data_IF_859274373567
#
_entry.id   IF_859274373567
#
_cell.length_a   1.000
_cell.length_b   1.000
_cell.length_c   1.000
_cell.angle_alpha   90.00
_cell.angle_beta   90.00
_cell.angle_gamma   90.00
#
_symmetry.space_group_name_H-M   'P 1'
#
loop_
_entity.id
_entity.type
_entity.pdbx_description
1 polymer ?
#
# COMPACT_ATOMS: atom_id res chain seq x y z
N UNK A 1 -49.11 -68.83 -8.07
CA UNK A 1 -48.81 -67.80 -9.02
C UNK A 1 -48.21 -66.69 -8.91
N UNK A 2 -48.28 -66.16 -7.93
CA UNK A 2 -48.65 -64.21 -7.58
C UNK A 2 -47.14 -63.75 -7.58
N UNK A 3 -46.57 -64.91 -6.66
CA UNK A 3 -44.91 -64.56 -5.80
C UNK A 3 -43.50 -64.77 -6.72
N UNK A 4 -43.93 -65.59 -8.07
CA UNK A 4 -43.20 -65.17 -8.77
C UNK A 4 -42.90 -64.20 -9.63
N UNK A 5 -43.98 -63.75 -10.15
CA UNK A 5 -44.62 -62.35 -10.64
C UNK A 5 -43.81 -61.54 -10.54
N UNK A 6 -43.72 -61.19 -8.62
CA UNK A 6 -43.22 -60.46 -8.08
C UNK A 6 -41.90 -60.34 -8.22
N UNK A 7 -41.59 -61.50 -7.66
CA UNK A 7 -39.59 -61.49 -7.92
C UNK A 7 -39.14 -61.03 -9.35
N UNK A 8 -39.75 -61.38 -10.42
CA UNK A 8 -39.36 -61.19 -11.81
C UNK A 8 -39.62 -59.51 -11.70
N UNK A 9 -40.68 -59.16 -11.92
CA UNK A 9 -41.03 -57.42 -11.16
C UNK A 9 -39.70 -56.64 -10.27
N UNK A 10 -39.17 -57.61 -9.48
CA UNK A 10 -38.40 -56.73 -8.34
C UNK A 10 -37.39 -57.27 -8.94
N UNK A 11 -36.91 -58.43 -9.79
CA UNK A 11 -35.55 -58.00 -10.17
C UNK A 11 -35.14 -56.90 -11.63
N UNK A 12 -36.62 -57.47 -12.75
CA UNK A 12 -36.67 -56.72 -13.63
C UNK A 12 -36.60 -54.81 -13.25
N UNK A 13 -36.63 -54.00 -12.13
CA UNK A 13 -36.60 -52.56 -11.47
C UNK A 13 -35.08 -53.13 -11.10
N UNK A 14 -34.30 -54.13 -10.51
CA UNK A 14 -32.89 -53.93 -9.69
C UNK A 14 -32.64 -53.73 -11.23
N UNK A 15 -32.76 -54.32 -12.42
CA UNK A 15 -31.73 -54.11 -13.87
C UNK A 15 -31.89 -52.85 -14.05
N UNK A 16 -33.18 -52.74 -14.24
CA UNK A 16 -33.68 -50.96 -14.57
C UNK A 16 -33.23 -49.89 -13.75
N UNK A 17 -32.91 -49.92 -12.55
CA UNK A 17 -32.14 -49.08 -11.48
C UNK A 17 -30.51 -48.79 -11.79
N UNK A 18 -29.95 -50.37 -12.37
CA UNK A 18 -28.27 -50.33 -12.69
C UNK A 18 -27.99 -49.82 -13.51
N UNK A 19 -28.68 -49.84 -14.85
CA UNK A 19 -28.88 -49.53 -16.09
C UNK A 19 -29.03 -47.58 -16.42
N UNK A 20 -30.25 -47.48 -15.47
CA UNK A 20 -29.77 -45.72 -14.97
C UNK A 20 -28.73 -45.36 -14.75
N UNK A 21 -28.69 -45.95 -13.70
CA UNK A 21 -26.89 -45.64 -12.81
C UNK A 21 -25.87 -45.52 -13.63
N UNK A 22 -25.71 -46.58 -14.33
CA UNK A 22 -24.49 -46.67 -15.31
C UNK A 22 -24.81 -45.61 -16.61
N UNK A 23 -25.54 -45.09 -17.15
CA UNK A 23 -26.05 -44.25 -17.84
C UNK A 23 -25.85 -42.77 -17.48
N UNK A 24 -26.35 -42.34 -16.34
CA UNK A 24 -25.67 -41.33 -15.51
C UNK A 24 -24.32 -41.34 -15.32
N UNK A 25 -23.52 -42.75 -14.84
CA UNK A 25 -22.15 -42.31 -14.74
C UNK A 25 -21.81 -42.05 -16.38
N UNK A 26 -21.92 -42.62 -17.27
CA UNK A 26 -21.38 -42.60 -18.86
C UNK A 26 -21.87 -40.79 -18.92
N UNK A 27 -23.31 -40.56 -18.59
CA UNK A 27 -23.27 -39.05 -19.10
C UNK A 27 -21.97 -38.01 -18.30
N UNK A 28 -21.99 -38.65 -17.09
CA UNK A 28 -20.86 -37.41 -16.29
C UNK A 28 -19.52 -37.62 -16.90
N UNK A 29 -19.30 -38.85 -17.15
CA UNK A 29 -18.04 -39.45 -17.62
C UNK A 29 -17.59 -38.57 -19.05
N UNK A 30 -18.67 -38.05 -20.10
CA UNK A 30 -18.50 -37.29 -21.20
C UNK A 30 -18.99 -36.02 -21.00
N UNK A 31 -19.52 -35.43 -19.85
CA UNK A 31 -19.75 -33.91 -19.34
C UNK A 31 -18.11 -33.79 -18.90
N UNK A 32 -17.47 -34.17 -18.03
CA UNK A 32 -15.97 -34.41 -17.77
C UNK A 32 -15.28 -33.89 -19.07
N UNK A 33 -15.39 -34.74 -19.70
CA UNK A 33 -14.50 -35.33 -21.26
C UNK A 33 -14.40 -33.89 -21.55
N UNK A 34 -15.71 -33.25 -21.89
CA UNK A 34 -16.48 -32.18 -22.77
C UNK A 34 -15.59 -30.88 -22.02
N UNK A 35 -15.54 -30.85 -20.50
CA UNK A 35 -15.13 -29.88 -19.90
C UNK A 35 -13.86 -29.96 -19.73
N UNK A 36 -13.10 -30.89 -19.70
CA UNK A 36 -11.33 -31.30 -19.66
C UNK A 36 -10.91 -30.34 -21.20
N UNK A 37 -11.86 -30.46 -22.52
CA UNK A 37 -11.47 -30.28 -24.34
C UNK A 37 -11.53 -28.81 -23.96
N UNK A 38 -12.45 -28.37 -23.48
CA UNK A 38 -12.88 -26.67 -22.97
C UNK A 38 -11.68 -26.26 -22.50
N UNK A 39 -11.52 -26.90 -21.07
CA UNK A 39 -10.08 -26.34 -20.12
C UNK A 39 -8.61 -26.30 -21.15
N UNK A 40 -8.31 -27.22 -21.86
CA UNK A 40 -7.35 -27.21 -23.05
C UNK A 40 -7.63 -26.52 -23.97
N UNK A 41 -8.58 -26.03 -24.73
CA UNK A 41 -8.83 -24.70 -25.21
C UNK A 41 -8.45 -23.81 -24.94
N UNK A 42 -8.87 -23.38 -23.95
CA UNK A 42 -8.49 -21.91 -22.89
C UNK A 42 -7.30 -21.89 -22.80
N UNK A 43 -6.48 -23.04 -22.42
CA UNK A 43 -5.01 -22.92 -21.78
C UNK A 43 -4.17 -22.77 -22.90
N UNK A 44 -4.69 -23.39 -24.46
CA UNK A 44 -3.94 -23.06 -25.84
C UNK A 44 -4.24 -21.68 -26.21
N UNK A 45 -5.57 -21.07 -25.83
CA UNK A 45 -5.45 -19.88 -25.71
C UNK A 45 -4.92 -18.83 -24.97
N UNK A 46 -4.37 -18.87 -23.80
CA UNK A 46 -3.75 -18.10 -22.71
C UNK A 46 -2.01 -18.91 -23.28
N UNK A 47 -1.59 -19.90 -23.58
CA UNK A 47 -0.55 -20.23 -24.11
C UNK A 47 0.04 -19.31 -25.30
N UNK A 48 -1.22 -18.64 -26.42
CA UNK A 48 -0.52 -18.13 -27.10
C UNK A 48 -0.80 -17.15 -27.23
N UNK A 49 -1.33 -16.22 -26.07
CA UNK A 49 -1.84 -14.64 -25.74
C UNK A 49 0.03 -14.49 -24.89
N UNK A 50 0.04 -15.32 -24.12
CA UNK A 50 1.65 -15.49 -23.18
C UNK A 50 2.70 -15.19 -24.38
N UNK A 51 3.02 -16.67 -25.41
CA UNK A 51 3.97 -16.18 -26.34
C UNK A 51 4.18 -14.43 -27.11
N UNK A 52 2.51 -13.94 -27.97
CA UNK A 52 2.89 -12.74 -27.99
C UNK A 52 3.59 -11.96 -27.21
N UNK A 53 2.73 -11.94 -25.83
CA UNK A 53 3.86 -10.99 -24.72
C UNK A 53 4.65 -10.90 -24.58
N UNK A 54 5.39 -12.47 -24.77
CA UNK A 54 6.70 -12.73 -24.61
C UNK A 54 7.91 -12.14 -25.86
N UNK A 55 7.30 -11.57 -27.18
CA UNK A 55 7.49 -11.69 -27.71
C UNK A 55 7.57 -10.06 -27.84
N UNK A 56 6.66 -8.74 -27.54
CA UNK A 56 6.34 -7.79 -27.44
C UNK A 56 7.72 -7.45 -26.14
N UNK A 57 7.57 -8.13 -24.88
CA UNK A 57 9.12 -7.78 -24.16
C UNK A 57 10.23 -7.81 -24.92
N UNK A 58 10.70 -8.84 -25.54
CA UNK A 58 11.52 -8.67 -26.18
C UNK A 58 11.66 -7.79 -26.98
N UNK A 59 10.66 -7.26 -27.77
CA UNK A 59 11.05 -5.87 -28.65
C UNK A 59 11.23 -5.18 -28.01
N UNK A 60 10.93 -4.99 -26.76
CA UNK A 60 11.14 -3.47 -25.98
C UNK A 60 12.42 -4.00 -25.13
N UNK A 61 13.06 -4.66 -24.83
CA UNK A 61 13.92 -4.80 -23.89
C UNK A 61 15.31 -4.79 -25.04
N UNK A 62 15.02 -5.40 -26.66
CA UNK A 62 16.17 -4.85 -27.28
C UNK A 62 15.78 -3.46 -27.99
N UNK A 63 14.88 -2.90 -27.88
CA UNK A 63 14.76 -1.21 -28.06
C UNK A 63 16.11 -0.74 -26.43
N UNK A 64 15.43 -0.96 -25.26
CA UNK A 64 16.15 -0.69 -24.35
C UNK A 64 17.29 -0.93 -24.36
N UNK A 65 18.49 -1.78 -24.46
CA UNK A 65 19.29 -2.11 -24.90
C UNK A 65 20.13 -1.20 -26.02
N UNK A 66 19.46 -0.97 -26.94
CA UNK A 66 19.98 0.15 -28.28
C UNK A 66 19.99 1.68 -27.38
N UNK A 67 18.95 1.77 -27.13
CA UNK A 67 18.99 3.16 -26.45
C UNK A 67 20.09 2.91 -25.47
N UNK A 68 20.48 2.23 -24.70
CA UNK A 68 21.33 2.39 -23.38
C UNK A 68 22.58 2.59 -23.86
N UNK A 69 22.88 1.16 -24.96
CA UNK A 69 24.26 1.70 -25.82
C UNK A 69 24.57 2.43 -26.58
N UNK A 70 23.56 2.93 -27.49
CA UNK A 70 23.95 4.53 -27.47
C UNK A 70 23.91 5.72 -26.72
N UNK A 71 23.41 5.87 -25.53
CA UNK A 71 23.73 6.63 -24.60
C UNK A 71 24.99 6.21 -23.67
N UNK A 72 25.52 5.10 -24.17
CA UNK A 72 27.08 4.57 -23.56
C UNK A 72 28.14 5.04 -24.66
N UNK A 73 27.74 4.92 -25.65
CA UNK A 73 28.28 5.67 -27.30
C UNK A 73 28.88 7.22 -27.00
N UNK A 74 27.59 7.69 -26.35
CA UNK A 74 27.73 9.57 -26.62
C UNK A 74 28.70 9.94 -25.11
N UNK A 75 28.75 8.66 -24.20
CA UNK A 75 29.40 9.08 -23.01
C UNK A 75 30.87 8.85 -22.88
N UNK A 76 30.64 7.75 -23.80
CA UNK A 76 32.38 7.53 -24.65
C UNK A 76 33.09 8.56 -25.26
N UNK A 77 32.31 8.89 -26.32
CA UNK A 77 32.91 9.44 -27.25
C UNK A 77 32.68 11.38 -26.20
N UNK A 78 32.21 11.45 -25.49
CA UNK A 78 32.36 12.95 -25.11
C UNK A 78 33.39 12.64 -23.85
N UNK A 79 34.21 11.29 -23.36
CA UNK A 79 35.03 11.46 -22.29
C UNK A 79 36.09 11.40 -23.52
N UNK A 80 36.00 10.87 -24.65
CA UNK A 80 37.62 10.76 -25.80
C UNK A 80 37.91 12.37 -26.27
N UNK A 81 36.17 12.68 -26.61
CA UNK A 81 36.49 14.29 -26.85
C UNK A 81 37.61 15.30 -25.84
N UNK A 82 36.64 14.60 -24.51
CA UNK A 82 37.31 15.50 -22.80
C UNK A 82 38.79 15.26 -22.90
N UNK A 83 39.04 14.08 -23.38
CA UNK A 83 40.73 13.59 -23.07
C UNK A 83 41.95 14.23 -24.72
N UNK A 84 40.98 14.70 -25.39
CA UNK A 84 41.81 15.08 -26.37
C UNK A 84 41.98 16.39 -26.11
N UNK A 85 41.01 17.38 -25.57
CA UNK A 85 40.45 18.62 -25.40
C UNK A 85 42.05 18.60 -24.44
N UNK A 86 42.00 18.17 -23.46
CA UNK A 86 42.66 17.83 -22.19
C UNK A 86 44.47 18.25 -23.20
N UNK A 87 44.75 16.90 -23.69
CA UNK A 87 45.89 16.59 -24.67
C UNK A 87 46.31 17.89 -24.92
N UNK A 88 45.61 18.61 -25.62
CA UNK A 88 45.52 20.05 -26.77
C UNK A 88 46.11 21.24 -25.95
N UNK A 89 44.91 20.98 -24.75
CA UNK A 89 45.59 22.22 -23.99
C UNK A 89 47.05 22.10 -23.57
N UNK A 90 47.22 20.61 -22.93
CA UNK A 90 48.83 20.50 -22.56
C UNK A 90 49.68 20.67 -23.47
N UNK A 91 49.56 20.30 -24.23
CA UNK A 91 50.53 21.01 -25.74
C UNK A 91 50.53 22.31 -26.16
N UNK A 92 49.33 23.23 -26.42
CA UNK A 92 49.17 24.90 -26.11
C UNK A 92 50.22 25.31 -25.18
N UNK A 93 50.56 24.63 -23.85
CA UNK A 93 51.41 25.31 -22.99
C UNK A 93 50.38 26.17 -21.85
N UNK A 94 48.99 25.98 -21.64
CA UNK A 94 48.18 26.12 -20.97
C UNK A 94 47.93 24.72 -19.50
N UNK A 95 48.71 25.19 -18.78
CA UNK A 95 48.91 24.34 -17.86
C UNK A 95 48.01 24.71 -16.47
N UNK A 96 47.41 23.69 -16.77
CA UNK A 96 45.58 23.11 -15.84
C UNK A 96 46.21 24.11 -14.22
N UNK A 97 47.35 24.15 -14.45
CA UNK A 97 47.54 24.62 -12.67
C UNK A 97 47.70 26.58 -12.80
N UNK A 98 47.54 27.37 -13.99
CA UNK A 98 47.18 28.73 -14.29
C UNK A 98 45.79 28.65 -14.34
N UNK A 99 44.73 28.07 -13.30
CA UNK A 99 43.51 27.83 -13.65
C UNK A 99 43.12 29.44 -12.38
N UNK A 100 42.65 30.60 -13.01
CA UNK A 100 42.68 31.18 -12.07
C UNK A 100 42.46 30.90 -10.23
N UNK A 101 42.75 31.82 -9.56
CA UNK A 101 42.53 31.70 -7.66
C UNK A 101 41.02 31.62 -7.87
N UNK A 102 39.94 32.25 -8.92
CA UNK A 102 38.64 32.67 -8.85
C UNK A 102 38.24 30.96 -9.02
N UNK A 103 39.03 30.54 -9.81
CA UNK A 103 37.94 28.78 -10.34
C UNK A 103 38.57 27.88 -9.35
N UNK A 104 40.00 27.73 -8.19
CA UNK A 104 40.40 27.23 -7.34
C UNK A 104 39.33 27.27 -5.83
N UNK A 105 39.04 28.99 -5.91
CA UNK A 105 38.00 29.17 -4.67
C UNK A 105 36.99 28.46 -4.51
N UNK A 106 36.06 28.71 -6.37
CA UNK A 106 34.88 28.15 -6.89
C UNK A 106 34.84 26.43 -6.47
N UNK A 107 35.93 26.06 -6.99
CA UNK A 107 35.94 24.23 -6.62
C UNK A 107 35.95 23.91 -5.45
N UNK A 108 36.66 24.41 -4.85
CA UNK A 108 36.56 24.42 -2.88
C UNK A 108 35.36 24.47 -2.58
N UNK A 109 34.53 26.13 -2.67
CA UNK A 109 33.10 26.19 -2.39
C UNK A 109 32.27 24.85 -3.20
N UNK A 110 32.36 24.42 -3.98
CA UNK A 110 31.58 23.12 -4.72
C UNK A 110 31.31 22.22 -4.18
N UNK A 111 32.98 21.68 -3.69
CA UNK A 111 33.26 20.67 -2.96
C UNK A 111 32.63 20.80 -1.50
N UNK A 112 32.65 21.78 -0.72
CA UNK A 112 32.07 21.73 0.49
C UNK A 112 30.86 21.94 0.60
N UNK A 113 30.26 22.59 -0.73
CA UNK A 113 28.68 22.41 -0.89
C UNK A 113 28.31 20.74 -0.97
N UNK A 114 29.10 19.96 -1.60
CA UNK A 114 28.81 18.65 -2.06
C UNK A 114 28.87 17.89 -1.06
N UNK A 115 30.11 17.94 0.29
CA UNK A 115 30.03 17.08 1.33
C UNK A 115 29.82 17.65 2.59
N UNK A 116 28.90 19.06 2.58
CA UNK A 116 28.22 19.36 3.35
C UNK A 116 26.41 18.80 3.38
N UNK A 117 26.19 18.80 2.24
CA UNK A 117 24.91 17.97 1.59
C UNK A 117 24.90 16.64 1.97
N UNK A 118 26.03 15.77 2.19
CA UNK A 118 25.99 14.24 2.63
C UNK A 118 26.14 14.46 4.35
N UNK A 119 26.29 15.80 4.86
CA UNK A 119 26.91 15.86 6.80
C UNK A 119 25.79 16.16 7.35
N UNK A 120 24.53 16.82 6.45
CA UNK A 120 23.76 17.48 7.65
C UNK A 120 22.67 16.54 7.18
N UNK A 121 22.65 15.51 7.30
CA UNK A 121 22.04 13.91 7.35
C UNK A 121 22.25 12.95 8.47
N UNK A 122 22.81 13.16 9.56
CA UNK A 122 23.96 12.63 10.55
C UNK A 122 23.01 13.55 11.72
N UNK A 123 22.31 13.82 12.22
CA UNK A 123 21.16 13.98 13.21
C UNK A 123 20.11 13.26 12.68
N UNK A 124 20.04 11.88 14.20
CA UNK A 124 18.94 10.78 13.93
C UNK A 124 17.79 11.50 14.33
N UNK A 125 17.14 12.09 13.07
CA UNK A 125 15.41 12.89 13.29
C UNK A 125 14.90 11.55 13.14
N UNK A 126 14.01 10.85 13.93
CA UNK A 126 12.93 9.88 12.92
C UNK A 126 12.34 10.70 11.91
N UNK A 127 12.31 9.59 10.94
CA UNK A 127 11.37 9.97 9.46
C UNK A 127 10.63 10.85 9.82
N UNK A 128 10.40 12.42 9.25
CA UNK A 128 8.87 13.02 9.65
C UNK A 128 7.85 12.34 8.79
N UNK A 129 7.03 12.71 9.51
CA UNK A 129 5.75 11.95 9.19
C UNK A 129 4.93 12.84 8.07
N UNK A 130 4.48 12.42 7.69
CA UNK A 130 3.62 12.94 6.52
C UNK A 130 2.91 14.14 7.23
N UNK A 131 2.00 14.52 7.93
CA UNK A 131 2.03 15.62 8.61
C UNK A 131 2.46 16.25 9.20
N UNK A 132 3.22 16.18 9.51
CA UNK A 132 4.96 16.42 10.32
C UNK A 132 5.41 17.49 8.45
N UNK A 133 5.69 17.23 7.99
CA UNK A 133 6.32 17.54 6.59
C UNK A 133 4.95 18.68 5.77
N UNK A 134 3.85 18.54 6.36
CA UNK A 134 2.58 19.53 5.69
C UNK A 134 2.75 20.63 6.93
N UNK A 135 2.88 20.24 7.92
CA UNK A 135 3.32 21.09 9.21
C UNK A 135 4.88 22.21 9.01
N UNK A 136 5.78 21.44 8.70
CA UNK A 136 7.30 21.96 8.28
C UNK A 136 7.16 23.05 7.18
N UNK A 137 5.80 22.96 6.21
CA UNK A 137 5.58 23.37 4.82
C UNK A 137 4.98 25.08 5.01
N UNK A 138 4.06 24.53 5.92
CA UNK A 138 2.82 25.71 6.64
C UNK A 138 3.77 26.62 7.53
N UNK A 139 4.81 26.04 8.75
CA UNK A 139 5.69 26.92 9.42
C UNK A 139 6.68 27.25 8.73
N UNK A 140 6.96 27.11 7.63
CA UNK A 140 7.70 27.97 6.80
C UNK A 140 7.41 29.08 5.71
N UNK A 141 6.01 28.65 5.07
CA UNK A 141 5.27 29.49 4.74
C UNK A 141 5.50 30.46 5.79
N UNK A 142 4.45 30.40 6.94
CA UNK A 142 4.46 32.01 7.45
C UNK A 142 5.48 32.12 8.40
N UNK A 143 6.50 32.18 7.99
CA UNK A 143 7.92 32.24 8.82
C UNK A 143 8.10 31.97 10.13
N UNK A 144 7.52 30.94 10.71
CA UNK A 144 7.65 30.16 12.01
C UNK A 144 8.16 29.03 12.18
N UNK A 145 9.75 28.99 13.24
CA UNK A 145 10.46 27.94 13.08
C UNK A 145 9.54 26.65 13.21
N UNK A 146 9.83 25.54 12.98
CA UNK A 146 8.92 24.40 12.74
C UNK A 146 9.73 23.02 14.02
N UNK A 147 9.33 23.06 14.88
CA UNK A 147 9.55 22.53 16.26
C UNK A 147 8.79 21.15 16.32
N UNK A 148 10.18 20.04 15.87
CA UNK A 148 9.77 18.51 15.68
C UNK A 148 9.69 18.09 17.34
N UNK A 149 8.27 17.47 17.53
CA UNK A 149 8.09 17.11 18.75
C UNK A 149 9.19 16.43 19.35
N UNK A 150 9.99 17.04 20.51
CA UNK A 150 10.70 15.80 21.67
C UNK A 150 9.72 15.45 22.67
N UNK A 151 8.82 14.55 21.90
CA UNK A 151 8.40 14.14 23.77
C UNK A 151 8.26 13.95 25.09
N UNK A 152 8.77 15.02 25.82
CA UNK A 152 8.94 14.80 26.94
C UNK A 152 7.79 13.89 27.39
N UNK A 153 8.13 12.93 28.23
CA UNK A 153 7.27 11.94 28.70
C UNK A 153 6.46 12.85 30.01
N UNK A 154 5.44 12.53 30.50
CA UNK A 154 4.38 13.49 31.35
C UNK A 154 4.70 12.93 32.55
N UNK A 155 5.33 13.76 33.15
CA UNK A 155 5.71 13.65 34.74
C UNK A 155 4.21 13.98 35.65
N UNK A 156 4.33 13.60 36.86
CA UNK A 156 3.21 13.56 37.32
C UNK A 156 2.54 14.98 37.68
N UNK A 157 1.25 15.18 37.98
CA UNK A 157 0.65 16.83 37.97
C UNK A 157 0.78 17.51 39.85
N UNK A 158 1.99 17.96 39.88
CA UNK A 158 1.88 18.67 41.12
C UNK A 158 3.31 19.73 40.95
N UNK A 159 2.95 20.68 40.88
CA UNK A 159 3.98 21.82 41.21
C UNK A 159 3.42 23.40 40.34
N UNK A 160 2.93 23.68 41.75
CA UNK A 160 1.86 25.07 41.73
C UNK A 160 3.21 26.08 40.69
N UNK A 161 3.37 27.00 39.46
CA UNK A 161 3.13 27.99 39.35
C UNK A 161 2.34 29.08 39.08
N UNK A 162 2.38 30.02 39.83
CA UNK A 162 1.39 31.12 39.90
C UNK A 162 1.82 32.10 38.80
N UNK A 163 0.83 31.78 37.91
CA UNK A 163 0.63 32.81 36.41
C UNK A 163 -0.74 33.64 37.22
N UNK A 164 -0.16 34.89 36.74
CA UNK A 164 -1.65 36.20 36.31
C UNK A 164 -2.84 35.59 35.71
N UNK A 165 -3.99 35.66 36.05
CA UNK A 165 -5.04 35.48 36.02
C UNK A 165 -5.03 36.23 34.52
N UNK A 166 -5.26 35.63 33.34
CA UNK A 166 -5.46 36.44 31.81
C UNK A 166 -6.95 36.13 31.69
N UNK A 167 -7.48 37.12 31.66
CA UNK A 167 -9.19 37.53 31.23
C UNK A 167 -8.89 36.47 29.84
N UNK A 168 -9.79 35.35 29.93
CA UNK A 168 -9.80 34.17 29.20
C UNK A 168 -10.49 35.23 27.20
N UNK A 169 -9.76 34.96 26.47
CA UNK A 169 -10.62 35.29 25.19
C UNK A 169 -11.63 35.50 24.79
N UNK A 170 -12.43 36.41 23.79
CA UNK A 170 -13.63 36.00 23.45
C UNK A 170 -14.05 34.72 22.81
N UNK A 171 -12.61 34.30 22.45
CA UNK A 171 -12.61 32.73 21.58
C UNK A 171 -12.94 31.66 22.71
N UNK A 172 -11.81 32.22 23.16
CA UNK A 172 -11.88 30.80 24.64
C UNK A 172 -13.26 30.44 25.18
N UNK A 173 -13.68 31.89 25.95
CA UNK A 173 -15.44 31.73 25.76
C UNK A 173 -16.01 30.97 25.22
N UNK A 174 -15.90 31.23 24.31
CA UNK A 174 -17.06 30.58 23.45
C UNK A 174 -16.91 29.01 22.92
N UNK A 175 -15.72 28.55 22.95
CA UNK A 175 -15.01 27.17 23.06
C UNK A 175 -15.72 26.48 24.11
N UNK A 176 -15.16 27.02 25.38
CA UNK A 176 -15.69 26.95 26.59
C UNK A 176 -17.21 26.01 26.68
N UNK A 177 -17.97 27.48 26.11
CA UNK A 177 -19.23 27.66 26.24
C UNK A 177 -20.23 26.58 25.18
N UNK A 178 -19.43 26.12 24.22
CA UNK A 178 -19.66 25.08 23.06
C UNK A 178 -19.45 23.68 23.80
N UNK A 179 -18.28 23.49 24.58
CA UNK A 179 -18.08 22.27 24.67
C UNK A 179 -19.27 22.16 26.48
N UNK A 180 -19.76 22.90 27.14
CA UNK A 180 -20.29 22.89 28.16
C UNK A 180 -21.56 22.39 27.43
N UNK A 181 -22.11 22.90 26.37
CA UNK A 181 -23.33 22.70 25.71
C UNK A 181 -23.37 21.29 25.62
N UNK A 182 -22.28 20.55 24.76
CA UNK A 182 -22.27 19.48 23.70
C UNK A 182 -22.00 18.40 25.23
N UNK A 183 -21.24 18.74 26.20
CA UNK A 183 -21.37 17.90 27.50
C UNK A 183 -23.21 18.06 27.57
N UNK A 184 -23.75 18.82 28.50
CA UNK A 184 -25.09 18.88 28.76
C UNK A 184 -25.83 18.15 27.34
N UNK A 185 -25.59 18.31 26.17
CA UNK A 185 -26.28 17.66 25.52
C UNK A 185 -26.21 16.38 25.13
N UNK A 186 -25.02 15.81 25.71
CA UNK A 186 -24.54 13.98 25.47
C UNK A 186 -25.05 13.75 27.45
N UNK A 187 -24.84 14.35 28.40
CA UNK A 187 -25.65 14.15 29.41
C UNK A 187 -27.58 13.73 29.23
N UNK A 188 -28.02 14.76 28.48
CA UNK A 188 -29.20 14.41 28.05
C UNK A 188 -29.70 12.85 27.36
N UNK A 189 -28.40 13.20 26.50
CA UNK A 189 -28.78 11.26 25.69
C UNK A 189 -28.33 10.02 26.60
N UNK A 190 -27.94 9.91 27.59
CA UNK A 190 -27.28 8.96 28.22
C UNK A 190 -27.97 8.36 29.86
N UNK A 191 -29.36 9.53 30.22
CA UNK A 191 -30.23 9.03 30.86
C UNK A 191 -31.04 8.38 30.43
N UNK A 192 -31.63 8.71 29.17
CA UNK A 192 -33.13 8.51 28.60
C UNK A 192 -33.44 6.99 27.81
N UNK A 193 -32.18 5.82 28.38
CA UNK A 193 -32.16 4.55 27.87
C UNK A 193 -33.45 3.63 28.22
N UNK A 194 -34.77 4.36 27.88
CA UNK A 194 -36.06 3.56 27.77
C UNK A 194 -37.20 4.25 27.86
N UNK A 195 -37.35 4.02 26.40
CA UNK A 195 -38.80 4.02 25.86
C UNK A 195 -39.25 5.25 25.53
N UNK A 196 -39.14 5.78 23.84
CA UNK A 196 -40.08 6.39 23.27
C UNK A 196 -39.89 6.84 21.51
N UNK A 197 -40.46 6.48 20.78
CA UNK A 197 -40.91 6.68 19.50
C UNK A 197 -41.16 8.24 19.50
N UNK A 198 -41.10 8.63 18.48
CA UNK A 198 -41.47 10.00 17.10
C UNK A 198 -41.43 11.13 17.83
N UNK A 199 -40.47 12.04 17.01
CA UNK A 199 -40.56 13.40 16.91
C UNK A 199 -39.23 13.59 16.30
N UNK A 200 -38.78 14.49 15.19
CA UNK A 200 -39.52 14.84 14.14
C UNK A 200 -38.36 15.82 13.37
N UNK A 201 -37.83 15.08 12.83
CA UNK A 201 -37.17 16.40 11.25
C UNK A 201 -38.50 16.73 10.17
N UNK A 202 -39.21 17.71 10.08
CA UNK A 202 -39.88 17.29 8.92
C UNK A 202 -39.29 17.87 8.06
N UNK A 203 -38.70 17.16 6.52
CA UNK A 203 -38.29 17.27 5.71
C UNK A 203 -38.36 16.28 4.46
N UNK A 204 -39.84 15.95 3.99
CA UNK A 204 -40.11 15.06 2.35
C UNK A 204 -39.88 13.62 2.96
N UNK A 205 -40.96 13.05 3.15
CA UNK A 205 -41.80 12.10 3.41
C UNK A 205 -41.38 11.31 2.01
N UNK A 206 -41.07 11.81 0.89
CA UNK A 206 -40.71 10.60 -0.44
C UNK A 206 -39.66 10.32 -0.05
N UNK A 207 -38.88 11.24 0.64
CA UNK A 207 -36.77 10.79 0.41
C UNK A 207 -36.31 9.82 1.34
N UNK A 208 -36.83 10.31 2.76
CA UNK A 208 -36.94 9.61 3.81
C UNK A 208 -36.99 7.76 3.92
N UNK A 209 -37.83 7.22 2.79
CA UNK A 209 -38.04 5.98 2.64
C UNK A 209 -36.85 5.63 1.81
N UNK A 210 -37.04 5.95 0.48
CA UNK A 210 -35.52 5.83 -0.37
C UNK A 210 -33.97 6.13 0.40
N UNK A 211 -33.95 6.92 1.23
CA UNK A 211 -32.59 7.22 1.93
C UNK A 211 -32.60 5.94 2.82
N UNK A 212 -33.40 5.03 3.87
CA UNK A 212 -33.97 4.39 4.23
C UNK A 212 -33.34 3.18 3.64
N UNK A 213 -33.82 2.75 2.21
CA UNK A 213 -33.81 1.71 1.78
C UNK A 213 -32.00 1.82 1.32
N UNK A 214 -31.62 2.54 0.67
CA UNK A 214 -30.39 3.06 0.60
C UNK A 214 -29.08 2.71 2.16
N UNK A 215 -29.56 3.27 2.74
CA UNK A 215 -28.91 3.11 4.25
C UNK A 215 -28.69 1.48 4.72
N UNK A 216 -29.78 0.95 4.48
CA UNK A 216 -29.80 -0.53 4.26
C UNK A 216 -28.65 -1.55 3.20
N UNK A 217 -28.97 -0.94 2.06
CA UNK A 217 -28.14 -1.36 1.20
C UNK A 217 -26.34 -0.99 1.52
N UNK A 218 -26.14 -0.41 2.44
CA UNK A 218 -25.27 0.16 2.49
C UNK A 218 -24.74 -0.95 3.80
N UNK A 219 -25.05 -1.09 5.06
CA UNK A 219 -25.47 -1.58 5.83
C UNK A 219 -24.86 -2.90 5.49
N UNK A 220 -25.52 -3.65 4.25
CA UNK A 220 -25.57 -4.84 4.07
C UNK A 220 -23.75 -5.18 3.81
N UNK A 221 -23.21 -4.30 3.07
CA UNK A 221 -21.88 -4.10 2.73
C UNK A 221 -20.86 -3.70 3.91
N UNK A 222 -21.45 -3.34 5.40
CA UNK A 222 -20.30 -3.05 6.51
C UNK A 222 -19.75 -1.49 6.56
N UNK A 223 -21.06 -0.81 5.54
CA UNK A 223 -20.65 0.79 4.86
C UNK A 223 -21.89 1.69 5.58
N UNK A 224 -21.05 2.76 6.37
CA UNK A 224 -22.29 3.46 6.55
C UNK A 224 -22.39 5.17 5.78
N UNK A 225 -23.25 4.93 4.86
CA UNK A 225 -23.33 6.17 3.97
C UNK A 225 -23.50 7.30 4.33
N UNK A 226 -23.76 8.13 5.33
CA UNK A 226 -23.70 9.47 6.36
C UNK A 226 -21.56 9.55 6.43
N UNK A 227 -21.05 8.61 6.76
CA UNK A 227 -19.88 8.31 7.01
C UNK A 227 -19.16 8.10 6.47
N UNK A 228 -19.56 7.79 4.54
CA UNK A 228 -19.01 7.84 3.57
C UNK A 228 -19.02 9.32 2.79
N UNK A 229 -20.23 10.02 2.93
CA UNK A 229 -20.59 10.99 2.51
C UNK A 229 -19.73 12.30 3.13
N UNK A 230 -19.95 12.37 4.23
CA UNK A 230 -18.94 13.05 5.27
C UNK A 230 -17.19 13.06 5.33
N UNK A 231 -17.21 12.14 4.26
CA UNK A 231 -15.42 11.83 4.37
C UNK A 231 -14.57 12.96 2.95
N UNK A 232 -13.90 14.18 3.81
CA UNK A 232 -13.31 14.72 2.70
C UNK A 232 -12.69 13.48 1.98
N UNK A 233 -13.15 14.16 0.89
CA UNK A 233 -12.32 12.47 0.00
C UNK A 233 -11.02 13.51 -0.80
N UNK A 234 -10.01 13.10 -0.34
CA UNK A 234 -8.70 13.27 -0.95
C UNK A 234 -8.23 12.41 -1.53
N UNK A 235 -9.22 12.21 -2.57
CA UNK A 235 -8.64 11.19 -3.65
C UNK A 235 -8.07 12.11 -5.07
N UNK A 236 -7.34 12.83 -4.38
CA UNK A 236 -5.74 13.82 -5.24
C UNK A 236 -4.99 12.90 -5.51
N UNK A 237 -5.00 12.63 -6.77
CA UNK A 237 -3.64 12.05 -7.69
C UNK A 237 -2.87 11.41 -6.95
N UNK A 238 -2.14 11.04 -5.94
CA UNK A 238 -1.31 10.36 -5.17
C UNK A 238 -1.68 9.18 -5.17
N UNK A 239 -2.47 8.67 -5.52
CA UNK A 239 -2.71 6.91 -5.46
C UNK A 239 -2.40 5.99 -6.29
N UNK A 240 -1.24 6.49 -7.44
CA UNK A 240 -0.51 5.41 -7.99
C UNK A 240 0.78 5.67 -7.43
N UNK A 241 1.25 4.08 -7.68
CA UNK A 241 2.69 3.68 -7.56
C UNK A 241 3.47 3.96 -8.65
N UNK A 242 4.64 4.73 -8.57
CA UNK A 242 5.36 4.60 -9.23
C UNK A 242 6.24 3.65 -9.57
N UNK A 243 6.34 2.99 -10.83
CA UNK A 243 7.14 1.85 -11.41
C UNK A 243 8.43 1.64 -10.69
N UNK A 244 9.38 2.79 -9.79
CA UNK A 244 10.04 2.54 -9.26
C UNK A 244 9.93 2.42 -7.64
N UNK A 245 8.55 2.80 -7.34
CA UNK A 245 8.01 2.17 -6.14
C UNK A 245 8.12 1.24 -5.80
N UNK A 246 7.24 0.50 -6.82
CA UNK A 246 7.08 -1.02 -7.38
C UNK A 246 8.16 -1.94 -7.03
N UNK A 247 9.29 -1.85 -7.69
CA UNK A 247 10.26 -1.96 -7.54
C UNK A 247 10.85 -2.11 -6.32
N UNK A 248 11.28 -0.91 -5.76
CA UNK A 248 11.27 -1.08 -4.48
C UNK A 248 10.64 -2.02 -3.41
N UNK A 249 9.47 -1.83 -3.69
CA UNK A 249 8.74 -2.61 -2.32
C UNK A 249 8.51 -4.23 -3.04
N UNK A 250 8.80 -4.86 -4.03
CA UNK A 250 9.39 -5.77 -4.32
C UNK A 250 10.73 -6.49 -4.19
N UNK A 251 11.69 -6.03 -3.93
CA UNK A 251 13.16 -5.95 -3.51
C UNK A 251 13.02 -6.42 -1.91
N UNK A 252 12.09 -5.23 -1.38
CA UNK A 252 11.76 -5.43 0.35
C UNK A 252 11.30 -7.00 0.37
N UNK A 253 10.11 -7.19 -0.10
CA UNK A 253 9.32 -7.99 -0.18
C UNK A 253 10.10 -9.75 0.00
N UNK A 254 10.92 -9.35 -1.14
CA UNK A 254 11.98 -10.78 -1.42
C UNK A 254 12.79 -11.02 -0.72
N UNK A 255 13.40 -9.63 0.29
CA UNK A 255 14.48 -10.07 1.21
C UNK A 255 13.78 -10.43 2.42
N UNK A 256 12.43 -9.91 2.65
CA UNK A 256 11.79 -10.18 3.80
C UNK A 256 11.46 -12.14 3.92
N UNK A 257 10.96 -12.60 2.39
CA UNK A 257 10.60 -13.73 2.39
C UNK A 257 11.88 -14.59 2.70
N UNK A 258 12.70 -14.24 1.90
CA UNK A 258 14.33 -14.94 2.32
C UNK A 258 14.78 -15.13 4.37
N UNK A 259 14.46 -13.94 4.57
CA UNK A 259 14.54 -13.78 6.29
C UNK A 259 13.37 -14.65 7.13
N UNK A 260 12.26 -14.62 6.58
CA UNK A 260 11.29 -15.95 7.21
C UNK A 260 11.09 -16.77 6.66
N UNK A 261 12.10 -17.48 5.41
CA UNK A 261 12.10 -18.77 5.28
C UNK A 261 13.06 -19.29 6.12
N UNK A 262 14.38 -18.65 5.81
CA UNK A 262 15.68 -19.01 6.81
C UNK A 262 15.04 -18.68 8.51
N UNK A 263 14.77 -18.24 9.11
CA UNK A 263 13.82 -18.39 10.33
C UNK A 263 13.17 -19.81 10.72
N UNK A 264 12.22 -19.79 9.85
CA UNK A 264 11.18 -20.83 9.72
C UNK A 264 12.11 -22.18 9.86
N UNK A 265 12.89 -22.10 8.66
CA UNK A 265 14.25 -23.04 8.35
C UNK A 265 14.96 -23.61 9.82
N UNK A 266 15.48 -23.02 10.53
CA UNK A 266 16.26 -22.99 11.77
C UNK A 266 15.28 -23.57 12.90
N UNK A 267 13.88 -22.77 13.16
CA UNK A 267 13.22 -23.39 14.40
C UNK A 267 12.84 -24.95 13.86
N UNK A 268 12.48 -25.07 12.55
CA UNK A 268 12.37 -26.76 12.05
C UNK A 268 13.90 -27.55 12.54
N UNK A 269 15.06 -27.31 11.73
CA UNK A 269 16.15 -27.91 12.37
C UNK A 269 16.13 -27.85 13.84
N UNK A 270 16.32 -26.53 14.50
CA UNK A 270 15.97 -27.07 16.16
C UNK A 270 15.16 -28.06 16.70
N UNK A 271 13.43 -27.87 16.45
CA UNK A 271 12.84 -28.79 16.44
C UNK A 271 12.86 -30.73 15.92
N UNK A 272 13.87 -30.56 14.67
CA UNK A 272 14.34 -32.12 14.54
C UNK A 272 15.35 -32.83 15.80
N UNK A 273 16.38 -31.27 15.44
CA UNK A 273 17.63 -31.54 16.73
C UNK A 273 16.76 -32.45 18.36
N UNK A 274 15.85 -31.56 18.70
CA UNK A 274 15.46 -31.76 19.91
C UNK A 274 14.73 -33.29 19.92
N UNK A 275 13.83 -33.73 18.37
CA UNK A 275 13.55 -34.82 18.46
C UNK A 275 14.52 -35.95 18.49
N UNK A 276 15.53 -35.77 17.37
CA UNK A 276 16.55 -36.54 17.35
C UNK A 276 17.36 -37.09 18.60
N UNK A 277 16.94 -36.13 19.60
CA UNK A 277 18.24 -36.42 20.83
C UNK A 277 16.88 -37.12 21.90
N UNK A 278 15.69 -36.75 21.48
CA UNK A 278 14.82 -37.76 22.55
C UNK A 278 14.28 -39.41 21.62
N UNK A 279 14.77 -39.40 20.48
CA UNK A 279 14.92 -41.02 19.77
C UNK A 279 16.13 -41.75 20.29
N UNK A 280 17.34 -40.44 20.73
CA UNK A 280 18.51 -41.79 21.23
C UNK A 280 18.82 -41.80 22.65
N UNK A 281 17.75 -41.27 22.93
CA UNK A 281 17.82 -41.66 24.49
C UNK A 281 17.11 -42.88 25.05
#
# INVERSE_FOLDING_TARGET
>A
MQFAELKRAALAQTAAQREAFEERTRERAAQRDVAHARAEQREKERAHWLARERLRQETQDTRGDKAQGAQAAVRNAKAARATEAAARNKLLGRNAEVRSPAFQKAKRAASRHRAGATMRNKHGGVPLTREEKRQKRMASEMGVAFQHGQARAPAPPNATSGGTLRCKTARETFIEEENRRKREAFAIRVDDADDADDAGDAGDAGDARANAISDEIWRLFGKDRLRYAARDIDSDEDMEAGADDVLREERISARQAQKEDELAARELEERQQRKRALQRM
#
